data_IF_914631432837
#
_entry.id   IF_914631432837
#
_cell.length_a   1.000
_cell.length_b   1.000
_cell.length_c   1.000
_cell.angle_alpha   90.00
_cell.angle_beta   90.00
_cell.angle_gamma   90.00
#
_symmetry.space_group_name_H-M   'P 1'
#
loop_
_entity.id
_entity.type
_entity.pdbx_description
1 polymer ?
#
# COMPACT_ATOMS: atom_id res chain seq x y z
N UNK A 1 13.53 13.15 3.37
CA UNK A 1 13.34 12.56 4.47
C UNK A 1 13.91 11.30 4.82
N UNK A 2 14.46 10.63 5.96
CA UNK A 2 14.39 10.01 6.44
C UNK A 2 13.97 9.28 7.51
N UNK A 3 13.60 8.68 8.34
CA UNK A 3 12.95 8.13 9.33
C UNK A 3 13.28 6.69 9.76
N UNK A 4 14.09 6.38 11.11
CA UNK A 4 14.32 5.19 11.41
C UNK A 4 13.14 4.88 12.29
N UNK A 5 12.41 3.68 12.26
CA UNK A 5 11.49 3.61 13.44
C UNK A 5 11.70 1.76 14.32
N UNK A 6 11.44 1.54 15.40
CA UNK A 6 11.13 0.71 16.23
C UNK A 6 9.68 0.90 17.09
N UNK A 7 9.35 -0.72 16.60
CA UNK A 7 7.53 -0.73 17.25
C UNK A 7 8.08 -1.74 17.57
N UNK A 8 7.33 -2.38 18.96
CA UNK A 8 7.29 -3.26 19.54
C UNK A 8 5.91 -3.76 20.43
N UNK A 9 5.41 -4.80 20.14
CA UNK A 9 3.93 -5.32 20.61
C UNK A 9 4.25 -6.72 21.76
N UNK A 10 3.55 -6.87 22.62
CA UNK A 10 3.56 -7.54 23.28
C UNK A 10 2.56 -8.03 23.59
N UNK A 11 2.24 -9.48 23.39
CA UNK A 11 0.51 -10.02 23.25
C UNK A 11 -0.33 -9.10 22.00
N UNK A 12 0.49 -8.92 20.88
CA UNK A 12 -0.43 -8.06 19.67
C UNK A 12 -0.90 -9.77 19.20
N UNK A 13 -2.19 -9.14 18.93
CA UNK A 13 -3.12 -10.15 17.86
C UNK A 13 -3.06 -10.69 16.39
N UNK A 14 -2.91 -11.84 16.43
CA UNK A 14 -3.08 -12.03 14.72
C UNK A 14 -4.21 -13.29 14.45
N UNK A 15 -4.71 -13.02 13.07
CA UNK A 15 -5.91 -13.68 12.48
C UNK A 15 -4.71 -14.72 11.61
N UNK A 16 -4.90 -16.27 12.19
CA UNK A 16 -4.62 -17.14 12.08
C UNK A 16 -5.26 -17.78 10.88
N UNK A 17 -4.97 -18.52 10.07
CA UNK A 17 -5.85 -20.08 9.44
C UNK A 17 -5.04 -20.95 9.69
N UNK A 18 -5.86 -22.59 9.83
CA UNK A 18 -5.53 -23.37 10.16
C UNK A 18 -6.35 -24.58 9.76
N UNK A 19 -5.73 -25.73 9.07
CA UNK A 19 -6.74 -26.52 8.61
C UNK A 19 -7.62 -27.76 9.97
N UNK A 20 -8.51 -27.81 9.69
CA UNK A 20 -9.15 -28.72 10.80
C UNK A 20 -8.43 -30.32 10.56
N UNK A 21 -8.57 -30.97 11.67
CA UNK A 21 -7.86 -32.27 11.48
C UNK A 21 -8.53 -33.35 10.14
N UNK A 22 -10.01 -32.95 10.05
CA UNK A 22 -10.42 -33.92 8.52
C UNK A 22 -9.91 -33.19 7.43
N UNK A 23 -8.70 -32.23 7.44
CA UNK A 23 -8.33 -31.73 6.27
C UNK A 23 -9.84 -30.91 5.14
N UNK A 24 -10.70 -30.96 5.78
CA UNK A 24 -11.98 -30.73 4.22
C UNK A 24 -12.35 -29.04 5.46
N UNK A 25 -12.05 -28.12 6.36
CA UNK A 25 -12.57 -26.50 6.52
C UNK A 25 -10.85 -26.10 7.20
N UNK A 26 -11.12 -24.91 6.49
CA UNK A 26 -10.14 -24.08 7.15
C UNK A 26 -10.67 -22.81 7.95
N UNK A 27 -10.11 -22.93 9.33
CA UNK A 27 -10.63 -22.43 10.31
C UNK A 27 -9.81 -21.40 10.79
N UNK A 28 -10.19 -20.03 10.72
CA UNK A 28 -9.82 -18.65 11.40
C UNK A 28 -10.02 -18.50 12.52
N UNK A 29 -8.60 -18.50 13.32
CA UNK A 29 -8.64 -17.85 14.57
C UNK A 29 -8.14 -16.76 15.38
N UNK A 30 -8.28 -15.62 15.96
CA UNK A 30 -7.70 -15.03 16.55
C UNK A 30 -6.78 -15.29 17.63
N UNK A 31 -5.34 -15.20 17.75
CA UNK A 31 -4.82 -15.42 18.70
C UNK A 31 -3.93 -14.63 18.96
N UNK A 32 -3.49 -14.68 20.59
CA UNK A 32 -2.35 -13.58 21.05
C UNK A 32 -0.56 -14.22 20.91
N UNK A 33 -0.09 -13.22 19.80
CA UNK A 33 1.58 -13.35 20.11
C UNK A 33 1.98 -13.14 21.00
N UNK A 34 3.09 -13.90 21.20
CA UNK A 34 4.14 -13.37 22.61
C UNK A 34 4.81 -12.33 22.66
N UNK A 35 5.12 -11.82 20.79
CA UNK A 35 5.27 -10.35 21.01
C UNK A 35 5.82 -10.27 18.94
N UNK A 36 5.63 -8.84 18.56
CA UNK A 36 6.04 -8.73 17.59
C UNK A 36 6.69 -7.16 17.62
N UNK A 37 7.97 -7.52 16.84
CA UNK A 37 8.96 -6.19 16.91
C UNK A 37 9.17 -5.86 15.06
N UNK A 38 9.23 -4.46 15.39
CA UNK A 38 9.73 -4.42 13.41
C UNK A 38 10.87 -2.89 13.86
N UNK A 39 11.47 -3.28 12.74
CA UNK A 39 12.61 -2.26 12.87
C UNK A 39 12.23 -2.02 11.40
N UNK A 40 12.69 -0.43 11.37
CA UNK A 40 12.28 -0.13 9.63
C UNK A 40 12.66 1.22 9.15
N UNK A 41 13.41 1.76 7.99
CA UNK A 41 13.85 2.56 7.79
C UNK A 41 12.95 3.18 6.68
N UNK A 42 11.85 4.50 6.92
CA UNK A 42 11.04 4.89 5.77
C UNK A 42 12.06 6.47 5.44
N UNK A 43 12.32 5.89 3.96
CA UNK A 43 12.47 7.11 3.08
C UNK A 43 11.37 7.87 2.44
N UNK A 44 11.68 9.04 2.22
CA UNK A 44 10.57 10.08 1.10
C UNK A 44 11.35 11.29 0.48
N UNK A 45 11.18 10.91 -0.77
CA UNK A 45 11.71 11.78 -1.91
C UNK A 45 11.12 12.54 -2.78
N UNK A 46 10.20 13.90 -1.99
CA UNK A 46 9.72 14.60 -3.50
C UNK A 46 10.82 15.22 -4.38
N UNK A 47 10.62 15.05 -5.49
CA UNK A 47 12.15 15.88 -6.45
C UNK A 47 11.08 16.11 -7.74
N UNK A 48 11.47 17.67 -8.25
CA UNK A 48 10.92 17.82 -9.36
C UNK A 48 12.04 18.04 -10.75
N UNK A 49 11.80 16.69 -11.68
CA UNK A 49 12.82 16.56 -13.07
C UNK A 49 12.87 17.77 -13.91
N UNK A 50 11.56 18.05 -13.75
CA UNK A 50 11.54 19.40 -15.07
C UNK A 50 10.40 20.39 -14.51
N UNK A 51 9.87 21.43 -15.08
CA UNK A 51 8.63 22.39 -14.79
C UNK A 51 7.53 21.19 -14.65
N UNK A 52 7.30 20.48 -15.89
CA UNK A 52 6.80 19.53 -16.67
C UNK A 52 6.28 18.38 -15.45
N UNK A 53 7.01 18.12 -15.31
CA UNK A 53 7.52 16.48 -14.31
C UNK A 53 7.94 16.80 -12.59
N UNK A 54 6.62 16.37 -11.93
CA UNK A 54 7.23 16.08 -10.25
C UNK A 54 6.70 14.74 -9.93
N UNK A 55 8.39 14.39 -9.10
CA UNK A 55 7.40 12.79 -8.71
C UNK A 55 8.06 12.36 -7.16
N UNK A 56 7.43 11.86 -6.84
CA UNK A 56 7.50 11.45 -5.31
C UNK A 56 8.15 9.96 -5.37
N UNK A 57 9.37 9.77 -4.74
CA UNK A 57 9.57 8.06 -4.48
C UNK A 57 9.25 7.98 -3.07
N UNK A 58 8.78 7.25 -2.80
CA UNK A 58 8.48 6.27 -1.10
C UNK A 58 9.30 4.62 -1.22
N UNK A 59 9.71 4.64 -0.26
CA UNK A 59 10.51 3.54 0.04
C UNK A 59 10.54 3.16 1.63
N UNK A 60 9.89 2.00 2.08
CA UNK A 60 10.09 1.50 3.49
C UNK A 60 10.95 0.35 3.49
N UNK A 61 11.90 -0.06 4.53
CA UNK A 61 12.66 -1.20 4.65
C UNK A 61 12.42 -1.26 5.74
N UNK A 62 11.87 -3.21 6.11
CA UNK A 62 11.49 -3.25 7.58
C UNK A 62 12.17 -4.50 7.56
N UNK A 63 12.47 -5.04 9.19
CA UNK A 63 12.58 -6.45 9.69
C UNK A 63 11.55 -6.56 10.85
N UNK A 64 10.84 -7.57 9.95
CA UNK A 64 9.84 -7.42 11.32
C UNK A 64 9.66 -9.25 11.12
N UNK A 65 9.80 -9.37 12.85
CA UNK A 65 9.74 -10.54 14.00
C UNK A 65 8.45 -10.47 14.69
N UNK A 66 7.76 -11.80 14.40
CA UNK A 66 6.83 -12.46 15.18
C UNK A 66 6.99 -13.47 15.67
N UNK A 67 6.63 -14.13 16.75
CA UNK A 67 6.63 -15.24 17.85
C UNK A 67 5.01 -15.26 18.27
N UNK A 68 4.93 -16.69 17.87
CA UNK A 68 3.87 -17.55 19.05
C UNK A 68 4.04 -18.59 19.44
N UNK A 69 3.70 -19.10 20.59
CA UNK A 69 3.86 -20.52 21.10
C UNK A 69 2.18 -20.45 21.51
N UNK A 70 2.34 -22.11 21.47
CA UNK A 70 0.89 -22.85 22.08
C UNK A 70 -0.36 -22.35 21.47
N UNK A 71 -0.41 -22.25 19.89
CA UNK A 71 -1.46 -22.37 18.99
C UNK A 71 -1.70 -23.82 18.24
N UNK A 72 -3.00 -24.38 18.67
CA UNK A 72 -3.28 -25.77 18.45
C UNK A 72 -1.43 -26.51 18.40
N UNK A 73 -0.26 -26.66 19.02
CA UNK A 73 0.23 -27.16 18.64
C UNK A 73 1.36 -26.30 17.33
N UNK A 74 1.08 -25.43 16.92
CA UNK A 74 1.52 -24.61 16.27
C UNK A 74 2.06 -23.32 16.95
N UNK A 75 3.65 -23.50 16.76
CA UNK A 75 4.52 -22.50 17.68
C UNK A 75 5.55 -21.88 15.95
N UNK A 76 5.73 -20.49 16.16
CA UNK A 76 6.25 -20.04 15.19
C UNK A 76 7.31 -18.94 15.72
N UNK A 77 8.53 -18.77 14.95
CA UNK A 77 9.10 -17.68 15.22
C UNK A 77 9.89 -16.87 14.00
N UNK A 78 9.24 -16.21 13.17
CA UNK A 78 9.40 -15.72 12.05
C UNK A 78 10.15 -14.62 11.78
N UNK A 79 11.19 -14.31 10.55
CA UNK A 79 11.39 -13.01 11.10
C UNK A 79 11.92 -12.47 9.29
N UNK A 80 11.26 -11.60 8.78
CA UNK A 80 11.26 -11.58 7.42
C UNK A 80 12.03 -10.07 6.96
N UNK A 81 12.99 -9.34 6.54
CA UNK A 81 12.59 -8.62 5.60
C UNK A 81 11.60 -7.74 4.56
N UNK A 82 11.17 -6.84 4.92
CA UNK A 82 10.02 -6.48 3.62
C UNK A 82 10.82 -5.35 3.21
N UNK A 83 10.33 -4.91 1.37
CA UNK A 83 10.64 -3.37 1.41
C UNK A 83 8.94 -3.48 0.70
N UNK A 84 8.70 -1.86 0.83
CA UNK A 84 7.38 -1.15 0.24
C UNK A 84 8.05 -0.24 -0.49
N UNK A 85 7.55 -0.29 -2.07
CA UNK A 85 8.22 1.47 -2.88
C UNK A 85 6.75 1.91 -3.42
N UNK A 86 6.89 3.12 -3.37
CA UNK A 86 6.34 4.03 -4.53
C UNK A 86 6.99 4.78 -4.91
N UNK A 87 6.40 4.80 -6.85
CA UNK A 87 7.15 6.32 -7.26
C UNK A 87 5.85 6.76 -7.71
N UNK A 88 5.44 8.28 -7.05
CA UNK A 88 4.22 9.16 -7.90
C UNK A 88 4.32 9.45 -8.61
N UNK A 89 4.05 10.21 -9.93
CA UNK A 89 4.46 10.85 -11.20
C UNK A 89 3.36 11.54 -11.57
N UNK A 90 3.84 12.88 -11.75
CA UNK A 90 2.87 14.34 -12.42
C UNK A 90 3.29 14.78 -13.60
N UNK A 91 2.49 15.00 -14.35
CA UNK A 91 2.64 15.79 -15.41
C UNK A 91 2.29 16.38 -15.69
N UNK A 92 2.74 17.90 -15.57
CA UNK A 92 1.93 19.19 -16.21
C UNK A 92 1.97 19.68 -17.56
N UNK A 93 2.04 19.47 -18.74
CA UNK A 93 2.76 20.23 -19.69
C UNK A 93 2.92 21.65 -20.09
N UNK A 94 2.14 22.09 -19.21
CA UNK A 94 2.52 23.68 -19.67
C UNK A 94 1.50 24.30 -18.84
N UNK A 95 2.27 25.45 -18.02
CA UNK A 95 1.11 26.12 -16.78
C UNK A 95 0.02 26.89 -17.12
N UNK A 96 -0.11 26.99 -19.27
CA UNK A 96 -1.52 27.20 -19.58
C UNK A 96 -2.07 26.02 -19.73
N UNK A 97 -2.02 24.82 -20.09
CA UNK A 97 -2.56 23.62 -20.34
C UNK A 97 -3.20 23.12 -19.26
N UNK A 98 -4.40 22.85 -19.73
CA UNK A 98 -5.81 22.42 -18.97
C UNK A 98 -5.58 20.99 -18.62
N UNK A 99 -4.89 20.59 -18.85
CA UNK A 99 -4.55 19.05 -19.15
C UNK A 99 -3.37 18.28 -17.74
N UNK A 100 -3.34 17.01 -17.35
CA UNK A 100 -2.12 17.16 -16.03
C UNK A 100 -2.32 15.33 -16.69
N UNK A 101 -1.55 14.40 -16.25
CA UNK A 101 -1.19 12.66 -16.20
C UNK A 101 -0.60 12.44 -15.56
N UNK A 102 -1.17 11.39 -14.33
CA UNK A 102 -0.51 10.99 -13.56
C UNK A 102 -0.06 9.33 -13.80
N UNK A 103 1.02 8.97 -13.23
CA UNK A 103 1.36 7.71 -13.56
C UNK A 103 1.70 6.97 -12.24
N UNK A 104 1.64 6.38 -11.42
CA UNK A 104 1.82 5.75 -9.84
C UNK A 104 2.30 4.40 -10.10
N UNK A 105 3.41 4.08 -9.49
CA UNK A 105 4.01 2.55 -9.32
C UNK A 105 3.83 2.19 -7.79
N UNK A 106 3.22 0.58 -7.19
CA UNK A 106 3.81 0.68 -5.88
C UNK A 106 3.88 -1.27 -5.90
N UNK A 107 4.99 -1.36 -5.47
CA UNK A 107 5.31 -2.59 -4.81
C UNK A 107 5.05 -3.00 -3.70
N UNK A 108 5.32 -4.17 -2.99
CA UNK A 108 5.45 -4.41 -1.71
C UNK A 108 6.06 -6.05 -2.25
N UNK A 109 7.48 -6.04 -1.61
CA UNK A 109 7.99 -7.60 -1.53
C UNK A 109 7.29 -8.91 -1.03
N UNK A 110 7.51 -9.93 -0.72
CA UNK A 110 6.82 -11.22 -0.33
C UNK A 110 7.17 -10.12 1.24
N UNK A 111 6.01 -10.89 1.97
CA UNK A 111 5.84 -10.87 3.36
C UNK A 111 5.18 -12.22 4.20
N UNK A 112 5.23 -11.97 5.68
CA UNK A 112 4.82 -12.89 6.39
C UNK A 112 3.48 -12.37 7.36
N UNK A 113 2.49 -12.70 7.14
CA UNK A 113 1.24 -13.05 7.87
C UNK A 113 1.14 -14.50 8.92
N UNK A 114 2.11 -14.09 10.46
CA UNK A 114 1.68 -15.03 10.97
C UNK A 114 2.48 -16.24 10.49
N UNK A 115 1.95 -17.44 10.07
CA UNK A 115 2.34 -18.80 9.37
C UNK A 115 2.72 -18.66 8.04
N UNK A 116 1.92 -18.01 7.64
CA UNK A 116 1.64 -17.58 5.75
C UNK A 116 2.56 -16.96 5.43
N UNK A 117 2.75 -17.71 3.89
CA UNK A 117 3.98 -16.84 3.08
C UNK A 117 3.19 -15.99 2.22
N UNK A 118 3.29 -14.47 1.90
CA UNK A 118 2.44 -14.19 1.25
C UNK A 118 3.48 -13.23 -0.03
N UNK A 119 2.86 -14.13 -1.36
CA UNK A 119 3.69 -13.13 -2.52
C UNK A 119 3.79 -11.93 -2.71
N UNK A 120 4.80 -11.28 -3.80
CA UNK A 120 5.17 -9.72 -3.94
C UNK A 120 3.58 -9.72 -4.47
N UNK A 121 3.10 -8.11 -4.67
CA UNK A 121 2.44 -7.44 -5.12
C UNK A 121 2.90 -6.48 -5.47
N UNK A 122 2.42 -6.23 -6.53
CA UNK A 122 2.56 -4.49 -7.76
C UNK A 122 1.33 -4.26 -7.99
N UNK A 123 1.12 -2.84 -8.42
CA UNK A 123 0.06 -2.08 -9.57
C UNK A 123 0.84 -1.02 -10.17
N UNK A 124 0.28 -0.42 -11.02
CA UNK A 124 0.19 0.80 -11.67
C UNK A 124 -1.26 1.48 -12.07
N UNK A 125 -1.18 2.56 -10.95
CA UNK A 125 -2.27 3.59 -11.50
C UNK A 125 -2.00 4.45 -12.54
N UNK A 126 -3.17 5.09 -13.35
CA UNK A 126 -2.94 6.15 -14.24
C UNK A 126 -3.99 6.83 -13.77
N UNK A 127 -3.84 8.55 -14.09
CA UNK A 127 -4.80 9.07 -14.27
C UNK A 127 -4.68 10.52 -15.64
N UNK A 128 -5.67 10.95 -15.66
CA UNK A 128 -6.04 12.15 -16.66
C UNK A 128 -6.66 12.86 -16.21
N UNK A 129 -6.29 13.92 -16.00
CA UNK A 129 -7.02 15.27 -15.30
C UNK A 129 -7.13 16.22 -16.58
N UNK A 130 -8.55 16.75 -16.61
CA UNK A 130 -8.65 17.95 -17.66
C UNK A 130 -9.26 19.25 -16.89
N UNK A 131 -8.96 20.63 -16.70
CA UNK A 131 -9.61 21.73 -16.11
C UNK A 131 -10.31 22.01 -17.45
N UNK A 132 -11.57 22.87 -17.55
CA UNK A 132 -12.47 23.49 -18.59
C UNK A 132 -13.14 24.23 -18.24
N UNK A 133 -14.00 25.14 -18.72
CA UNK A 133 -14.83 26.24 -18.73
C UNK A 133 -14.27 27.62 -18.15
N UNK A 134 -15.08 28.65 -18.04
CA UNK A 134 -14.72 30.16 -17.68
C UNK A 134 -13.96 29.36 -16.42
N UNK A 135 -12.75 30.35 -16.34
CA UNK A 135 -11.75 30.33 -14.86
C UNK A 135 -11.37 28.54 -14.52
N UNK A 136 -11.69 27.67 -15.02
CA UNK A 136 -11.10 26.38 -14.94
C UNK A 136 -12.15 26.06 -13.94
N UNK A 137 -13.38 26.27 -13.74
CA UNK A 137 -14.60 25.68 -12.93
C UNK A 137 -14.87 24.27 -13.05
N UNK A 138 -14.64 23.67 -14.12
CA UNK A 138 -14.94 22.47 -14.06
C UNK A 138 -13.61 21.38 -14.24
N UNK A 139 -13.51 19.85 -13.92
CA UNK A 139 -12.74 19.39 -13.94
C UNK A 139 -13.35 18.22 -13.87
N UNK A 140 -12.61 17.27 -14.89
CA UNK A 140 -12.98 15.98 -15.37
C UNK A 140 -11.70 14.92 -15.25
N UNK A 141 -11.92 14.36 -13.96
CA UNK A 141 -10.90 13.31 -13.55
C UNK A 141 -11.09 11.58 -14.07
N UNK A 142 -10.73 11.44 -15.04
CA UNK A 142 -9.99 9.66 -15.61
C UNK A 142 -8.99 8.88 -14.65
N UNK A 143 -9.40 8.01 -13.55
CA UNK A 143 -8.46 7.24 -13.04
C UNK A 143 -8.80 5.87 -13.64
N UNK A 144 -7.37 4.82 -13.64
CA UNK A 144 -7.83 3.60 -13.25
C UNK A 144 -6.35 3.16 -12.87
N UNK A 145 -7.15 2.68 -11.88
CA UNK A 145 -6.13 1.82 -10.87
C UNK A 145 -6.26 0.61 -11.01
N UNK A 146 -4.65 -0.07 -10.57
CA UNK A 146 -4.30 -1.71 -11.09
C UNK A 146 -4.38 -1.61 -12.20
N UNK A 147 -3.97 -1.18 -13.28
CA UNK A 147 -4.20 -1.68 -14.79
C UNK A 147 -4.09 -3.27 -15.23
N UNK A 148 -2.67 -3.45 -14.38
CA UNK A 148 -2.11 -4.92 -14.71
C UNK A 148 -2.92 -5.89 -14.02
N UNK A 149 -3.86 -5.15 -12.81
CA UNK A 149 -4.85 -6.63 -12.08
C UNK A 149 -3.63 -7.36 -11.01
N UNK A 150 -2.88 -6.42 -10.60
CA UNK A 150 -1.72 -7.49 -9.62
C UNK A 150 -1.19 -6.98 -8.18
N UNK A 151 -2.44 -6.56 -7.58
CA UNK A 151 -2.69 -5.94 -6.23
C UNK A 151 -2.68 -6.84 -5.94
N UNK A 152 -3.12 -8.25 -5.74
CA UNK A 152 -3.73 -9.69 -4.83
C UNK A 152 -2.81 -10.53 -4.63
N UNK A 153 -2.45 -10.29 -3.20
CA UNK A 153 -0.76 -11.88 -3.14
C UNK A 153 -1.56 -13.24 -2.66
N UNK A 154 -0.93 -13.80 -3.06
CA UNK A 154 -1.41 -15.57 -2.81
C UNK A 154 -0.60 -15.49 -1.53
N UNK A 155 -1.38 -16.50 -0.90
CA UNK A 155 -1.10 -16.44 0.95
C UNK A 155 -0.81 -18.12 0.16
N UNK A 156 0.33 -18.41 1.03
CA UNK A 156 0.97 -20.27 0.63
C UNK A 156 1.19 -20.37 2.15
N UNK A 157 0.83 -21.38 3.07
CA UNK A 157 1.33 -21.71 4.57
C UNK A 157 1.82 -23.48 3.96
N UNK A 158 2.73 -23.45 4.78
CA UNK A 158 4.01 -24.91 4.57
C UNK A 158 4.43 -25.05 5.96
N UNK A 159 3.49 -25.36 6.97
CA UNK A 159 4.19 -25.12 8.61
C UNK A 159 3.03 -26.07 9.45
N UNK A 160 3.85 -27.07 10.02
CA UNK A 160 3.38 -27.85 11.16
C UNK A 160 1.90 -28.96 10.48
N UNK A 161 2.36 -29.19 9.40
CA UNK A 161 1.61 -30.51 8.64
C UNK A 161 0.64 -29.79 8.02
N UNK A 162 0.45 -28.33 7.88
CA UNK A 162 -0.32 -27.69 6.99
C UNK A 162 0.40 -27.11 5.69
N UNK A 163 -0.34 -28.06 4.81
CA UNK A 163 0.16 -27.52 3.08
C UNK A 163 -1.54 -26.96 2.27
N UNK A 164 -1.54 -25.50 2.33
CA UNK A 164 -2.42 -25.12 1.22
C UNK A 164 -2.13 -23.79 0.67
N UNK A 165 -2.65 -24.34 -0.35
CA UNK A 165 -2.45 -22.23 -0.95
C UNK A 165 -3.84 -21.77 -0.85
N UNK A 166 -3.67 -20.42 -0.85
CA UNK A 166 -5.25 -19.42 -1.34
C UNK A 166 -4.87 -18.34 -1.67
N UNK A 167 -5.19 -18.13 -3.18
CA UNK A 167 -5.23 -16.83 -3.84
C UNK A 167 -6.68 -16.32 -3.16
N UNK A 168 -6.53 -15.44 -2.91
CA UNK A 168 -7.86 -14.07 -2.97
C UNK A 168 -7.73 -13.23 -3.92
N UNK A 169 -8.77 -13.64 -5.06
CA UNK A 169 -8.67 -12.49 -6.21
C UNK A 169 -9.94 -11.32 -5.87
N UNK A 170 -9.56 -10.36 -5.78
CA UNK A 170 -9.58 -9.00 -5.13
C UNK A 170 -10.15 -8.54 -6.80
N UNK A 171 -11.09 -8.36 -7.47
CA UNK A 171 -11.22 -7.31 -8.37
C UNK A 171 -10.32 -5.83 -7.95
N UNK A 172 -9.37 -5.84 -7.91
CA UNK A 172 -8.32 -4.66 -8.07
C UNK A 172 -8.08 -3.68 -8.43
N UNK A 173 -8.51 -3.76 -9.91
CA UNK A 173 -8.65 -3.02 -11.02
C UNK A 173 -10.03 -2.22 -11.11
N UNK A 174 -10.07 -1.01 -11.25
CA UNK A 174 -11.30 0.04 -11.17
C UNK A 174 -10.82 0.87 -12.39
N UNK A 175 -11.95 1.74 -12.70
CA UNK A 175 -11.64 2.76 -13.94
C UNK A 175 -13.07 3.81 -13.29
N UNK A 176 -12.53 4.57 -12.68
CA UNK A 176 -13.15 6.21 -12.28
C UNK A 176 -13.37 7.22 -13.16
N UNK A 177 -14.46 7.93 -13.37
CA UNK A 177 -14.54 8.77 -13.59
C UNK A 177 -15.18 10.24 -12.77
N UNK A 178 -14.54 11.03 -12.90
CA UNK A 178 -14.86 11.90 -11.64
C UNK A 178 -15.06 13.29 -12.42
N UNK A 179 -16.40 13.67 -11.87
CA UNK A 179 -16.71 15.41 -12.37
C UNK A 179 -17.13 16.46 -11.04
N UNK A 180 -16.27 17.31 -11.26
CA UNK A 180 -16.54 18.51 -10.34
C UNK A 180 -16.57 19.83 -10.92
N UNK A 181 -17.41 20.36 -10.21
CA UNK A 181 -18.20 21.89 -10.94
C UNK A 181 -17.63 23.02 -10.04
N UNK A 182 -17.38 23.35 -9.92
CA UNK A 182 -17.17 24.58 -8.56
C UNK A 182 -17.56 25.55 -9.24
N UNK A 183 -18.74 25.72 -8.29
CA UNK A 183 -19.25 27.57 -8.05
C UNK A 183 -19.07 28.88 -7.14
N UNK A 184 -19.26 29.52 -7.62
CA UNK A 184 -18.85 31.15 -6.96
C UNK A 184 -17.42 31.57 -6.69
N UNK A 185 -16.37 31.05 -7.90
CA UNK A 185 -15.49 31.73 -8.24
C UNK A 185 -14.46 30.60 -7.13
N UNK A 186 -14.42 29.91 -6.76
CA UNK A 186 -13.60 28.98 -5.72
C UNK A 186 -12.10 28.64 -6.49
N UNK A 187 -11.37 29.30 -6.86
CA UNK A 187 -9.99 28.99 -6.76
C UNK A 187 -9.57 27.60 -6.05
N UNK A 188 -9.42 26.47 -6.45
CA UNK A 188 -8.51 25.33 -6.23
C UNK A 188 -7.19 25.84 -5.89
N UNK A 189 -6.98 25.87 -4.49
CA UNK A 189 -5.90 26.10 -3.66
C UNK A 189 -4.82 25.07 -4.59
N UNK A 190 -4.26 25.43 -5.16
CA UNK A 190 -2.63 24.28 -5.90
C UNK A 190 -2.51 23.23 -4.58
N UNK A 191 -3.41 22.43 -3.78
CA UNK A 191 -2.61 21.87 -2.92
C UNK A 191 -1.22 21.09 -3.30
N UNK A 192 -0.28 21.76 -3.07
CA UNK A 192 1.01 20.72 -2.17
C UNK A 192 0.78 20.32 -1.65
N UNK A 193 1.17 19.09 -2.14
CA UNK A 193 0.72 17.96 -0.57
C UNK A 193 1.55 18.64 0.66
N UNK A 194 0.44 18.79 1.85
CA UNK A 194 0.44 19.56 2.74
C UNK A 194 1.19 18.86 3.24
N UNK A 195 2.63 18.71 3.71
CA UNK A 195 3.56 17.66 4.42
C UNK A 195 3.07 18.13 5.70
N UNK A 196 2.41 19.18 6.30
CA UNK A 196 2.38 19.48 7.57
C UNK A 196 1.78 18.44 8.52
N UNK A 197 0.40 17.58 7.93
CA UNK A 197 0.32 16.39 8.93
C UNK A 197 1.00 15.49 9.12
N UNK A 198 2.24 15.12 8.39
CA UNK A 198 3.41 14.04 9.24
C UNK A 198 4.06 15.22 10.00
N UNK A 199 3.43 15.22 11.37
CA UNK A 199 3.70 15.64 12.46
C UNK A 199 4.82 15.88 12.55
N UNK A 200 5.68 17.07 13.19
CA UNK A 200 6.47 17.51 14.12
C UNK A 200 5.51 17.49 15.48
N UNK A 201 5.17 16.09 16.14
CA UNK A 201 4.63 15.94 17.68
C UNK A 201 5.90 16.81 18.32
N UNK A 202 5.31 18.11 18.80
CA UNK A 202 5.82 18.54 20.45
C UNK A 202 5.24 17.94 21.59
#
# INVERSE_FOLDING_TARGET
MATLYFQYGDKSTVQLAYQSPDALNLIYQTINMNYERVVGLNLYAPFSVSYIWNATATANVMNRRAKANHFHDISFDNCKWVFYGSLSNSFKFSQNCPLSLSIDFSYISPSLQGIADLTDIWKVDAGIKWLFGKKRCCELDLKADDIFNKWSPTMTINHAGQDYRMQVRDMTRNLKLTFIWRFNGFKPKDTDIDTSRFGTGK
#
